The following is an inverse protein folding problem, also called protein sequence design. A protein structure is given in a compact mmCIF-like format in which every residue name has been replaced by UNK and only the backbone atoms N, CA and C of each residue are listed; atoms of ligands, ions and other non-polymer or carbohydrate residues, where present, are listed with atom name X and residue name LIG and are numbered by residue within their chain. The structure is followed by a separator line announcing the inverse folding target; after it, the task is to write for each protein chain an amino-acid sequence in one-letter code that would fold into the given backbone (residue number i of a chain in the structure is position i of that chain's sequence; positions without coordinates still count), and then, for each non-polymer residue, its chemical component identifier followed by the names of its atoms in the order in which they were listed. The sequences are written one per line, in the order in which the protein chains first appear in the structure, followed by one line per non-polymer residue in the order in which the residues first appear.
data_IF_603737637740
#
_entry.id   IF_603737637740
#
_cell.length_a   1.000
_cell.length_b   1.000
_cell.length_c   1.000
_cell.angle_alpha   90.00
_cell.angle_beta   90.00
_cell.angle_gamma   90.00
#
_symmetry.space_group_name_H-M   'P 1'
#
loop_
_entity.id
_entity.type
_entity.pdbx_description
1 polymer ?
#
# COMPACT_ATOMS: atom_id res chain seq x y z
N UNK A 1 10.79 -16.78 -8.15
CA UNK A 1 10.80 -17.33 -6.82
C UNK A 1 10.03 -18.61 -6.57
N UNK A 2 9.05 -18.67 -6.71
CA UNK A 2 7.54 -19.65 -6.60
C UNK A 2 7.65 -20.71 -7.75
N UNK A 3 8.07 -20.54 -9.00
CA UNK A 3 7.74 -21.78 -10.19
C UNK A 3 8.88 -22.78 -10.01
N UNK A 4 9.97 -22.60 -9.55
CA UNK A 4 11.22 -23.41 -9.17
C UNK A 4 11.54 -24.37 -7.82
N UNK A 5 10.68 -24.11 -7.04
CA UNK A 5 11.19 -24.63 -5.54
C UNK A 5 9.66 -25.73 -4.51
N UNK A 6 8.60 -25.66 -5.84
CA UNK A 6 7.44 -26.19 -5.16
C UNK A 6 6.67 -25.26 -4.50
N UNK A 7 5.65 -25.51 -3.97
CA UNK A 7 5.03 -24.54 -2.55
C UNK A 7 5.80 -25.15 -1.59
N UNK A 8 6.19 -24.90 -0.66
CA UNK A 8 6.58 -25.28 0.42
C UNK A 8 5.39 -25.26 1.18
N UNK A 9 4.72 -26.15 2.50
CA UNK A 9 3.58 -25.87 3.11
C UNK A 9 3.62 -24.91 3.78
N UNK A 10 2.71 -24.43 3.53
CA UNK A 10 2.16 -23.30 4.58
C UNK A 10 2.93 -22.86 5.61
N UNK A 11 3.18 -23.60 6.99
CA UNK A 11 4.14 -23.38 8.22
C UNK A 11 5.55 -23.17 7.58
N UNK A 12 6.07 -23.42 6.52
CA UNK A 12 7.57 -23.12 5.80
C UNK A 12 7.84 -22.01 4.83
N UNK A 13 6.67 -21.15 4.46
CA UNK A 13 6.87 -20.17 3.77
C UNK A 13 7.35 -19.13 4.57
N UNK A 14 8.70 -18.50 4.29
CA UNK A 14 8.92 -17.50 4.59
C UNK A 14 8.20 -16.04 4.84
N UNK A 15 7.62 -16.24 3.24
CA UNK A 15 6.45 -14.73 3.24
C UNK A 15 5.18 -14.78 4.26
N UNK A 16 5.31 -15.75 4.74
CA UNK A 16 3.91 -15.78 5.19
C UNK A 16 4.61 -15.63 6.76
N UNK A 17 5.54 -15.99 7.42
CA UNK A 17 5.69 -15.46 8.36
C UNK A 17 6.38 -14.06 8.78
N UNK A 18 6.95 -13.67 7.36
CA UNK A 18 7.69 -12.64 7.31
C UNK A 18 5.80 -11.32 7.69
N UNK A 19 4.65 -11.51 6.68
CA UNK A 19 3.63 -10.78 6.66
C UNK A 19 2.70 -11.09 8.18
N UNK A 20 3.27 -12.03 8.98
CA UNK A 20 2.43 -12.51 10.34
C UNK A 20 3.40 -11.48 11.34
N UNK A 21 4.58 -11.45 10.67
CA UNK A 21 5.57 -10.30 11.90
C UNK A 21 5.47 -9.21 11.85
N UNK A 22 5.10 -8.67 9.89
CA UNK A 22 4.54 -7.15 9.93
C UNK A 22 3.69 -6.64 10.69
N UNK A 23 2.06 -7.69 10.90
CA UNK A 23 0.92 -7.59 11.47
C UNK A 23 1.04 -7.37 13.02
N UNK A 24 1.60 -8.66 13.93
CA UNK A 24 2.55 -8.33 15.19
C UNK A 24 3.04 -7.49 15.57
N UNK A 25 4.12 -7.46 14.41
CA UNK A 25 5.07 -5.91 15.27
C UNK A 25 4.25 -4.46 14.75
N UNK A 26 3.50 -4.39 13.90
CA UNK A 26 2.94 -3.26 14.01
C UNK A 26 1.55 -3.12 15.32
N UNK A 27 0.75 -3.68 15.52
CA UNK A 27 0.09 -4.03 16.93
C UNK A 27 0.68 -3.89 17.98
N UNK A 28 1.75 -4.59 18.06
CA UNK A 28 2.59 -4.17 19.32
C UNK A 28 3.25 -2.71 19.84
N UNK A 29 3.77 -2.57 18.61
CA UNK A 29 3.97 -0.73 18.63
C UNK A 29 2.94 -0.26 18.47
N UNK A 30 1.61 0.30 18.15
CA UNK A 30 1.09 0.37 18.27
C UNK A 30 -0.02 0.59 19.54
N UNK A 31 -0.23 -0.61 20.60
CA UNK A 31 -0.25 -0.65 21.78
C UNK A 31 0.71 0.03 22.38
N UNK A 32 2.02 -0.04 22.28
CA UNK A 32 2.63 0.60 22.66
C UNK A 32 2.72 2.42 22.63
N UNK A 33 2.81 2.83 21.66
CA UNK A 33 2.45 3.98 21.63
C UNK A 33 0.90 4.75 22.02
N UNK A 34 -0.12 3.56 22.46
CA UNK A 34 -1.26 4.04 23.10
C UNK A 34 -2.28 4.75 22.32
N UNK A 35 -1.68 4.77 20.69
CA UNK A 35 -2.54 5.11 19.79
C UNK A 35 -3.53 4.48 18.80
N UNK A 36 -3.70 2.88 19.40
CA UNK A 36 -4.99 2.18 18.82
C UNK A 36 -6.01 2.37 18.88
N UNK A 37 -6.58 2.68 17.75
CA UNK A 37 -7.73 3.60 17.52
C UNK A 37 -8.67 2.68 16.69
N UNK A 38 -9.84 2.06 17.38
CA UNK A 38 -10.73 1.44 16.37
C UNK A 38 -11.52 2.30 15.08
N UNK A 39 -10.95 2.44 14.31
CA UNK A 39 -11.87 2.92 13.31
C UNK A 39 -12.73 2.49 11.97
N UNK A 40 -13.67 2.74 12.36
CA UNK A 40 -14.73 1.99 11.04
C UNK A 40 -14.52 2.48 9.88
N UNK A 41 -14.27 1.62 8.79
CA UNK A 41 -14.37 2.75 7.59
C UNK A 41 -15.64 3.29 6.96
N UNK A 42 -15.73 4.02 6.64
CA UNK A 42 -16.37 4.47 5.56
C UNK A 42 -16.65 3.95 3.99
N UNK A 43 -18.14 3.70 3.94
CA UNK A 43 -18.11 2.85 2.62
C UNK A 43 -17.36 2.90 1.58
N UNK A 44 -17.29 4.35 1.44
CA UNK A 44 -16.52 5.30 0.29
C UNK A 44 -15.26 4.73 0.61
N UNK A 45 -14.09 4.49 1.33
CA UNK A 45 -13.23 4.56 1.99
C UNK A 45 -12.92 3.31 1.52
N UNK A 46 -13.72 2.17 2.17
CA UNK A 46 -14.00 0.35 1.57
C UNK A 46 -13.63 0.21 0.47
N UNK A 47 -14.92 1.12 -0.74
CA UNK A 47 -14.42 1.37 -2.31
C UNK A 47 -12.76 1.36 -2.57
N UNK A 48 -12.08 2.84 -2.11
CA UNK A 48 -10.75 3.16 -2.50
C UNK A 48 -9.89 1.94 -1.98
N UNK A 49 -10.40 1.39 -1.22
CA UNK A 49 -9.28 0.25 0.10
C UNK A 49 -9.73 -1.02 -1.14
N UNK A 50 -10.65 -1.59 -2.21
CA UNK A 50 -10.54 -2.48 -2.69
C UNK A 50 -9.70 -1.92 -4.32
N UNK A 51 -10.04 -1.03 -4.82
CA UNK A 51 -9.21 0.00 -6.14
C UNK A 51 -7.74 -0.30 -6.08
N UNK A 52 -7.95 0.50 -5.12
CA UNK A 52 -6.33 0.43 -4.45
C UNK A 52 -5.80 -0.94 -3.99
N UNK A 53 -5.71 -1.53 -3.77
CA UNK A 53 -5.46 -2.67 -3.34
C UNK A 53 -5.38 -3.57 -4.25
N UNK A 54 -6.42 -3.92 -5.59
CA UNK A 54 -6.37 -4.87 -6.53
C UNK A 54 -5.41 -4.17 -7.64
N UNK A 55 -5.22 -2.84 -7.66
CA UNK A 55 -4.33 -2.25 -8.47
C UNK A 55 -2.91 -2.19 -8.33
N UNK A 56 -2.10 -2.20 -6.99
CA UNK A 56 -1.63 -2.50 -6.23
C UNK A 56 -0.93 -4.29 -6.56
N UNK A 57 -1.71 -4.52 -6.39
CA UNK A 57 -1.59 -6.10 -6.99
C UNK A 57 -1.16 -6.60 -7.97
N UNK A 58 -1.55 -6.30 -9.07
CA UNK A 58 -1.72 -5.94 -10.61
C UNK A 58 0.00 -5.48 -10.97
N UNK A 59 0.09 -3.90 -10.11
CA UNK A 59 1.46 -3.53 -10.43
C UNK A 59 2.59 -4.22 -9.88
N UNK A 60 2.26 -4.66 -8.54
CA UNK A 60 3.19 -5.94 -8.32
C UNK A 60 3.48 -7.06 -9.04
N UNK A 61 2.80 -7.69 -9.44
CA UNK A 61 2.88 -8.95 -10.25
C UNK A 61 3.33 -8.38 -11.81
N UNK A 62 2.97 -6.95 -12.05
CA UNK A 62 3.82 -6.66 -13.62
C UNK A 62 5.11 -6.30 -13.19
N UNK A 63 5.35 -5.98 -12.39
CA UNK A 63 7.22 -5.46 -12.12
C UNK A 63 7.99 -6.58 -11.62
N UNK A 64 7.17 -7.43 -10.71
CA UNK A 64 8.08 -8.90 -10.50
C UNK A 64 8.65 -8.50 -8.88
N UNK A 65 7.52 -7.57 -8.51
CA UNK A 65 8.43 -6.92 -6.79
C UNK A 65 7.53 -5.89 -6.22
N UNK A 66 8.01 -5.98 -4.88
CA UNK A 66 7.09 -4.75 -3.75
C UNK A 66 8.10 -3.54 -3.94
N UNK A 67 7.90 -2.77 -3.29
CA UNK A 67 9.24 -1.75 -2.90
C UNK A 67 9.84 -1.96 -2.36
N UNK A 68 10.19 -3.11 -1.30
CA UNK A 68 11.08 -3.38 -0.59
C UNK A 68 11.74 -3.87 -1.80
N UNK A 69 11.80 -5.50 -2.13
CA UNK A 69 12.46 -6.34 -3.16
C UNK A 69 12.35 -5.59 -4.19
N UNK A 70 11.42 -4.78 -4.80
CA UNK A 70 11.78 -4.01 -6.09
C UNK A 70 12.69 -2.56 -6.78
N UNK A 71 12.53 -2.13 -5.20
CA UNK A 71 13.24 -0.73 -5.01
C UNK A 71 14.77 -1.39 -3.87
N UNK A 72 14.24 -1.06 -3.01
CA UNK A 72 15.58 -0.68 -1.86
C UNK A 72 16.72 -1.81 -2.19
N UNK A 73 16.37 -3.23 -2.04
CA UNK A 73 17.43 -4.09 -2.50
C UNK A 73 17.80 -4.29 -3.29
N UNK A 74 17.39 -3.55 -4.97
CA UNK A 74 17.88 -3.84 -6.27
C UNK A 74 18.67 -2.00 -6.42
N UNK A 75 18.57 -1.43 -5.82
CA UNK A 75 19.10 -0.47 -5.85
C UNK A 75 20.48 -0.06 -4.72
N UNK A 76 20.12 -0.79 -3.70
CA UNK A 76 21.24 -1.00 -2.76
C UNK A 76 22.20 -2.08 -3.12
N UNK A 77 22.03 -2.88 -4.54
CA UNK A 77 22.86 -3.35 -4.91
C UNK A 77 23.50 -2.98 -6.67
N UNK A 78 23.15 -1.59 -6.76
CA UNK A 78 23.53 -1.01 -7.74
C UNK A 78 22.70 -1.07 -8.86
N UNK A 79 21.59 -1.60 -9.21
CA UNK A 79 20.78 -2.86 -10.32
C UNK A 79 19.89 -1.14 -11.28
N UNK A 80 20.62 -1.43 -12.19
CA UNK A 80 19.15 0.06 -12.68
C UNK A 80 18.03 -0.08 -12.65
N UNK A 81 17.88 -1.26 -12.90
CA UNK A 81 16.41 -1.75 -12.76
C UNK A 81 15.34 -1.48 -11.73
N UNK A 82 15.93 -0.86 -10.47
CA UNK A 82 15.87 -0.76 -9.28
C UNK A 82 15.38 0.98 -9.56
N UNK A 83 16.23 1.48 -10.10
CA UNK A 83 15.73 3.17 -10.41
C UNK A 83 14.97 3.31 -11.82
N UNK A 84 14.35 2.23 -12.59
CA UNK A 84 13.39 2.71 -13.29
C UNK A 84 11.78 1.67 -12.72
N UNK A 85 11.93 0.95 -11.88
CA UNK A 85 11.27 1.18 -10.76
C UNK A 85 11.03 1.66 -9.73
N UNK A 86 12.02 2.61 -9.43
CA UNK A 86 11.59 3.77 -8.75
C UNK A 86 10.60 5.31 -9.40
N UNK A 87 11.35 5.36 -10.67
CA UNK A 87 10.75 6.55 -11.51
C UNK A 87 9.21 6.12 -11.58
N UNK A 88 9.06 4.69 -12.28
CA UNK A 88 7.37 4.26 -12.13
C UNK A 88 7.15 4.65 -10.89
N UNK A 89 7.25 3.66 -9.73
CA UNK A 89 6.41 4.34 -8.45
C UNK A 89 6.20 5.65 -8.56
N UNK A 90 7.55 6.59 -8.51
CA UNK A 90 7.54 7.97 -8.32
C UNK A 90 5.94 8.40 -9.10
N UNK A 91 6.26 8.76 -9.83
CA UNK A 91 5.43 8.80 -11.35
C UNK A 91 3.87 8.39 -10.76
N UNK A 92 3.84 7.14 -10.25
CA UNK A 92 2.14 6.51 -10.48
C UNK A 92 2.20 7.21 -8.79
N UNK A 93 2.41 7.32 -7.91
CA UNK A 93 2.42 7.93 -6.21
C UNK A 93 2.20 9.16 -6.62
N UNK A 94 2.90 10.40 -7.05
CA UNK A 94 2.07 11.79 -7.85
C UNK A 94 0.79 11.40 -8.50
N UNK A 95 0.77 11.42 -9.38
CA UNK A 95 -0.35 11.23 -9.99
C UNK A 95 -1.61 10.59 -8.94
N UNK A 96 -1.42 9.76 -8.33
CA UNK A 96 -2.59 9.21 -7.56
C UNK A 96 -2.47 9.91 -6.30
N UNK A 97 -1.76 11.11 -5.57
CA UNK A 97 -1.95 11.83 -4.49
C UNK A 97 -2.78 13.05 -5.17
N UNK A 98 -2.52 13.64 -6.56
CA UNK A 98 -2.97 14.59 -7.01
C UNK A 98 -4.29 14.18 -7.69
N UNK A 99 -4.72 13.57 -8.04
CA UNK A 99 -6.32 12.58 -8.16
C UNK A 99 -6.89 12.50 -7.16
N UNK A 100 -6.56 12.21 -5.38
CA UNK A 100 -6.88 11.91 -4.13
C UNK A 100 -7.26 13.31 -3.43
N UNK A 101 -6.18 14.19 -3.42
CA UNK A 101 -6.43 15.76 -3.41
C UNK A 101 -7.65 16.22 -4.11
N UNK A 102 -7.50 16.20 -5.20
CA UNK A 102 -8.65 16.49 -5.86
C UNK A 102 -10.14 16.29 -5.47
N UNK A 103 -10.13 14.79 -5.77
CA UNK A 103 -11.35 14.20 -4.86
C UNK A 103 -11.66 14.48 -3.76
N UNK A 104 -10.86 14.48 -2.70
CA UNK A 104 -11.20 15.43 -1.05
C UNK A 104 -11.68 16.58 -1.29
N UNK A 105 -10.78 17.20 -1.92
CA UNK A 105 -11.39 19.10 -2.26
C UNK A 105 -12.51 19.50 -2.62
N UNK A 106 -12.92 17.88 -3.83
CA UNK A 106 -14.49 18.52 -3.98
C UNK A 106 -15.98 17.95 -2.68
N UNK A 107 -14.83 16.82 -2.27
CA UNK A 107 -16.04 16.67 -0.74
C UNK A 107 -16.62 17.38 0.84
N UNK A 108 -14.90 18.27 0.77
CA UNK A 108 -14.90 19.27 1.72
C UNK A 108 -15.81 20.82 0.72
N UNK A 109 -16.05 21.22 -0.07
CA UNK A 109 -16.63 21.85 -0.96
C UNK A 109 -17.88 22.33 -0.74
N UNK A 110 -18.44 20.63 -0.82
CA UNK A 110 -20.12 20.33 -1.15
C UNK A 110 -20.53 20.80 0.35
N UNK A 111 -19.59 19.96 1.49
CA UNK A 111 -20.10 19.74 2.39
C UNK A 111 -20.37 21.51 3.24
N UNK A 112 -19.25 22.40 3.26
CA UNK A 112 -18.90 23.60 3.32
C UNK A 112 -20.56 24.25 2.63
N UNK A 113 -21.11 24.37 1.85
CA UNK A 113 -21.83 24.94 1.15
C UNK A 113 -23.13 23.98 1.71
N UNK A 114 -23.54 23.21 2.17
CA UNK A 114 -24.34 22.77 3.15
C UNK A 114 -24.68 23.50 4.64
N UNK A 115 -23.57 23.48 5.12
CA UNK A 115 -23.54 24.38 6.21
C UNK A 115 -24.09 25.65 6.21
N UNK A 116 -24.05 26.59 5.52
CA UNK A 116 -23.82 27.96 4.45
C UNK A 116 -25.87 28.00 4.55
N UNK A 117 -26.19 27.22 4.49
CA UNK A 117 -28.14 27.08 3.63
C UNK A 117 -28.99 26.69 4.93
N UNK A 118 -28.57 26.97 6.25
CA UNK A 118 -29.11 26.19 7.37
C UNK A 118 -29.62 27.64 8.04
#
# INVERSE_FOLDING_TARGET
FGVRNGIPGPLVNPLLWLSIGLILGATVMALLSNEFKWKKPNRELFMFALIGGTLMGIGARLAMGCNIGGFFIRAAGGDPGGWVFFAGMGGGAYVSVKFMTWWTSRQLNLDDFDIDMD
#
